data_IF_211909834563
#
_entry.id   IF_211909834563
#
_cell.length_a   1.000
_cell.length_b   1.000
_cell.length_c   1.000
_cell.angle_alpha   90.00
_cell.angle_beta   90.00
_cell.angle_gamma   90.00
#
_symmetry.space_group_name_H-M   'P 1'
#
loop_
_entity.id
_entity.type
_entity.pdbx_description
1 polymer ?
#
# COMPACT_ATOMS: atom_id res chain seq x y z
N UNK A 1 6.00 -21.97 3.41
CA UNK A 1 4.35 -22.09 4.24
C UNK A 1 4.48 -22.93 2.91
N UNK A 2 3.87 -23.28 1.54
CA UNK A 2 3.68 -24.23 0.88
C UNK A 2 3.91 -25.54 0.53
N UNK A 3 5.63 -25.26 0.65
CA UNK A 3 6.36 -26.41 0.33
C UNK A 3 6.68 -27.28 2.18
N UNK A 4 6.24 -25.96 3.10
CA UNK A 4 5.99 -26.58 4.89
C UNK A 4 5.25 -27.50 4.68
N UNK A 5 3.83 -26.97 4.34
CA UNK A 5 2.66 -27.83 4.54
C UNK A 5 2.76 -29.32 3.95
N UNK A 6 3.40 -28.97 2.65
CA UNK A 6 3.48 -30.14 1.69
C UNK A 6 4.44 -31.54 2.52
N UNK A 7 5.52 -30.89 3.03
CA UNK A 7 6.13 -31.81 4.23
C UNK A 7 5.15 -32.48 5.27
N UNK A 8 4.57 -31.41 5.81
CA UNK A 8 4.22 -31.98 7.51
C UNK A 8 3.00 -32.47 6.95
N UNK A 9 2.69 -33.06 5.74
CA UNK A 9 0.87 -33.19 5.58
C UNK A 9 1.52 -34.88 4.68
N UNK A 10 2.79 -34.99 4.61
CA UNK A 10 3.46 -36.67 3.96
C UNK A 10 2.78 -36.28 2.33
N UNK A 11 3.41 -35.20 1.84
CA UNK A 11 3.03 -34.99 0.27
C UNK A 11 1.62 -34.43 0.04
N UNK A 12 1.05 -34.36 0.72
CA UNK A 12 -0.39 -33.33 -0.26
C UNK A 12 -0.25 -32.26 -0.16
N UNK A 13 -0.67 -31.67 -1.14
CA UNK A 13 -0.62 -30.27 -1.47
C UNK A 13 -1.68 -29.78 -1.83
N UNK A 14 -1.87 -28.67 -0.73
CA UNK A 14 -2.97 -27.27 -1.16
C UNK A 14 -3.04 -26.99 -3.07
N UNK A 15 -4.26 -26.52 -3.10
CA UNK A 15 -4.47 -25.80 -3.94
C UNK A 15 -4.16 -24.54 -4.69
N UNK A 16 -3.26 -24.15 -5.54
CA UNK A 16 -1.91 -23.66 -6.01
C UNK A 16 -2.55 -22.07 -5.64
N UNK A 17 -3.74 -21.57 -6.33
CA UNK A 17 -4.14 -20.14 -5.99
C UNK A 17 -4.65 -19.82 -4.64
N UNK A 18 -5.53 -20.52 -4.12
CA UNK A 18 -5.95 -20.45 -3.15
C UNK A 18 -4.59 -20.08 -1.70
N UNK A 19 -3.14 -20.79 -2.05
CA UNK A 19 -2.58 -21.30 -1.25
C UNK A 19 -1.28 -19.95 -1.94
N UNK A 20 -1.35 -19.32 -2.81
CA UNK A 20 -1.12 -17.95 -3.36
C UNK A 20 -1.30 -16.70 -2.48
N UNK A 21 -2.62 -16.71 -2.90
CA UNK A 21 -3.68 -15.89 -1.61
C UNK A 21 -3.14 -15.76 -0.61
N UNK A 22 -2.98 -16.91 0.20
CA UNK A 22 -2.92 -17.38 1.54
C UNK A 22 -1.14 -16.86 2.39
N UNK A 23 -0.42 -17.06 1.20
CA UNK A 23 1.20 -16.85 1.32
C UNK A 23 1.22 -15.12 1.14
N UNK A 24 0.61 -14.20 0.09
CA UNK A 24 0.50 -12.97 -0.09
C UNK A 24 -0.14 -12.11 0.79
N UNK A 25 -1.24 -12.60 1.04
CA UNK A 25 -2.17 -11.94 2.41
C UNK A 25 -1.57 -12.17 3.28
N UNK A 26 -0.38 -12.82 4.08
CA UNK A 26 -0.37 -12.80 5.54
C UNK A 26 0.97 -11.78 5.10
N UNK A 27 1.85 -11.83 4.30
CA UNK A 27 3.08 -10.83 3.46
C UNK A 27 2.30 -9.21 4.01
N UNK A 28 1.53 -9.22 3.19
CA UNK A 28 0.99 -7.51 3.32
C UNK A 28 0.13 -7.59 4.35
N UNK A 29 -0.58 -8.55 5.03
CA UNK A 29 -0.97 -8.89 6.41
C UNK A 29 -0.16 -7.71 7.03
N UNK A 30 0.91 -8.21 7.23
CA UNK A 30 2.12 -7.48 8.27
C UNK A 30 2.30 -6.34 7.90
N UNK A 31 2.67 -6.21 6.93
CA UNK A 31 2.67 -4.44 6.03
C UNK A 31 2.01 -3.77 6.40
N UNK A 32 0.62 -4.24 6.44
CA UNK A 32 -0.42 -3.41 6.24
C UNK A 32 -0.71 -2.90 7.94
N UNK A 33 -0.48 -3.91 8.81
CA UNK A 33 -0.58 -3.75 10.30
C UNK A 33 0.47 -2.50 10.95
N UNK A 34 1.39 -2.99 10.49
CA UNK A 34 2.42 -1.78 10.61
C UNK A 34 2.31 -0.53 10.04
N UNK A 35 1.76 -0.06 9.19
CA UNK A 35 1.44 1.07 8.33
C UNK A 35 0.33 1.58 8.97
N UNK A 36 -1.11 0.54 9.26
CA UNK A 36 -2.15 0.90 9.90
C UNK A 36 -1.54 2.09 11.71
N UNK A 37 -0.75 1.16 12.00
CA UNK A 37 -0.20 1.95 13.53
C UNK A 37 0.24 2.90 13.31
N UNK A 38 1.42 2.88 12.38
CA UNK A 38 2.06 4.18 11.78
C UNK A 38 1.74 5.46 11.56
N UNK A 39 -0.11 5.33 10.78
CA UNK A 39 -0.63 6.26 10.61
C UNK A 39 -0.91 6.66 11.81
N UNK A 40 -1.79 5.89 12.53
CA UNK A 40 -2.46 6.39 14.37
C UNK A 40 -1.21 6.87 15.00
N UNK A 41 -0.14 6.82 15.46
CA UNK A 41 0.96 7.16 15.66
C UNK A 41 1.33 8.53 14.89
N UNK A 42 1.31 8.47 14.20
CA UNK A 42 0.97 10.22 13.41
C UNK A 42 0.34 11.44 13.37
N UNK A 43 -0.50 10.87 14.20
CA UNK A 43 -1.96 11.62 14.57
C UNK A 43 -1.54 12.43 16.21
N UNK A 44 -1.43 13.62 15.77
CA UNK A 44 -0.92 14.84 17.20
C UNK A 44 -1.97 13.98 17.86
N UNK A 45 -0.72 14.60 19.42
CA UNK A 45 -1.94 13.89 20.53
C UNK A 45 -3.10 14.66 20.92
N UNK A 46 -3.42 16.20 20.71
CA UNK A 46 -4.02 17.20 20.74
C UNK A 46 -5.18 16.93 20.15
N UNK A 47 -5.44 15.98 19.33
CA UNK A 47 -6.62 15.82 18.59
C UNK A 47 -6.96 14.33 19.45
N UNK A 48 -6.54 13.85 20.44
CA UNK A 48 -6.81 12.69 21.53
C UNK A 48 -7.70 13.53 22.65
N UNK A 49 -6.65 14.52 22.99
CA UNK A 49 -7.01 15.24 23.70
C UNK A 49 -7.92 16.32 23.57
N UNK A 50 -7.94 16.41 22.96
CA UNK A 50 -9.71 17.82 22.29
C UNK A 50 -10.57 16.80 22.40
N UNK A 51 -10.79 15.99 21.72
CA UNK A 51 -12.13 14.78 21.52
C UNK A 51 -12.38 14.27 23.18
N UNK A 52 -11.56 13.93 24.36
CA UNK A 52 -11.48 13.11 25.51
C UNK A 52 -11.90 14.42 26.10
N UNK A 53 -11.55 15.86 25.94
CA UNK A 53 -12.32 16.91 26.67
C UNK A 53 -13.51 17.45 26.53
N UNK A 54 -13.94 16.27 25.19
CA UNK A 54 -15.45 17.23 25.15
C UNK A 54 -15.94 15.95 25.45
N UNK A 55 -16.01 15.11 26.17
CA UNK A 55 -16.50 14.06 27.02
C UNK A 55 -16.72 12.65 26.05
N UNK A 56 -16.06 12.76 25.10
CA UNK A 56 -15.60 11.48 23.88
C UNK A 56 -15.09 10.01 24.21
N UNK A 57 -15.60 9.20 24.36
CA UNK A 57 -15.33 7.74 24.97
C UNK A 57 -13.98 7.51 24.16
N UNK A 58 -12.49 6.96 24.84
CA UNK A 58 -11.59 6.40 23.71
C UNK A 58 -12.30 5.73 22.33
N UNK A 59 -13.27 4.54 22.76
CA UNK A 59 -13.83 4.22 21.24
C UNK A 59 -14.58 5.17 20.22
N UNK A 60 -15.10 6.03 20.47
CA UNK A 60 -15.83 7.26 19.95
C UNK A 60 -15.00 8.15 18.92
N UNK A 61 -13.49 8.64 20.04
CA UNK A 61 -12.60 9.42 19.72
C UNK A 61 -11.50 8.61 18.57
N UNK A 62 -11.35 7.22 18.36
CA UNK A 62 -11.19 6.48 17.67
C UNK A 62 -11.74 6.50 16.17
N UNK A 63 -13.40 5.96 16.28
CA UNK A 63 -13.89 6.01 15.74
C UNK A 63 -14.44 6.99 14.41
N UNK A 64 -14.56 8.46 15.03
CA UNK A 64 -15.17 9.33 14.45
C UNK A 64 -13.93 10.72 14.31
N UNK A 65 -12.70 10.79 15.02
CA UNK A 65 -11.85 11.42 14.99
C UNK A 65 -10.47 10.79 14.69
N UNK A 66 -10.11 9.97 14.97
CA UNK A 66 -8.56 9.50 14.99
C UNK A 66 -8.92 8.28 13.50
N UNK A 67 -9.81 7.65 12.70
CA UNK A 67 -9.57 6.41 11.75
C UNK A 67 -9.87 6.91 10.34
N UNK A 68 -10.82 8.13 10.43
CA UNK A 68 -10.68 9.14 9.46
C UNK A 68 -9.49 9.67 8.71
N UNK A 69 -8.67 10.21 10.18
CA UNK A 69 -8.04 11.16 9.49
C UNK A 69 -6.82 9.95 9.06
N UNK A 70 -6.42 8.69 9.75
CA UNK A 70 -5.39 7.89 9.76
C UNK A 70 -5.82 7.18 8.27
N UNK A 71 -6.74 7.05 7.19
CA UNK A 71 -7.41 6.66 6.57
C UNK A 71 -6.99 7.34 5.37
N UNK A 72 -6.81 8.47 5.68
CA UNK A 72 -6.64 9.72 4.52
C UNK A 72 -4.80 9.49 4.66
N UNK A 73 -4.14 9.64 5.54
CA UNK A 73 -2.30 9.55 5.83
C UNK A 73 -1.71 8.34 5.37
N UNK A 74 -2.58 7.38 5.73
CA UNK A 74 -1.88 5.79 5.10
C UNK A 74 -2.03 5.83 3.67
N UNK A 75 -2.88 6.30 3.16
CA UNK A 75 -3.17 5.89 1.73
C UNK A 75 -1.98 6.26 0.79
N UNK A 76 -0.97 7.01 0.84
CA UNK A 76 0.10 7.20 -0.04
C UNK A 76 1.18 5.75 0.21
N UNK A 77 1.37 5.38 1.35
CA UNK A 77 1.52 4.11 1.96
C UNK A 77 1.45 2.77 1.33
N UNK A 78 -0.18 3.07 1.46
CA UNK A 78 -1.40 1.47 1.15
C UNK A 78 -0.60 1.29 -0.51
N UNK A 79 -0.89 2.55 -1.12
CA UNK A 79 -1.07 2.77 -3.07
C UNK A 79 0.79 1.66 -3.10
N UNK A 80 1.58 2.75 -2.20
CA UNK A 80 3.15 2.45 -2.40
C UNK A 80 2.89 0.41 -2.38
N UNK A 81 2.24 0.10 -1.18
CA UNK A 81 2.33 -1.25 -0.80
C UNK A 81 1.60 -2.26 -1.81
N UNK A 82 0.66 -1.81 -2.48
CA UNK A 82 0.00 -2.21 -3.92
C UNK A 82 0.85 -2.56 -4.76
N UNK A 83 1.78 -1.57 -5.42
CA UNK A 83 2.58 -1.59 -6.37
C UNK A 83 3.62 -2.87 -5.93
N UNK A 84 3.99 -2.75 -4.92
CA UNK A 84 5.31 -3.83 -4.41
C UNK A 84 4.59 -5.23 -4.18
N UNK A 85 3.75 -5.84 -3.92
CA UNK A 85 2.45 -6.55 -4.03
C UNK A 85 2.79 -7.52 -5.31
N UNK A 86 2.14 -6.49 -6.27
CA UNK A 86 2.42 -6.64 -7.97
C UNK A 86 3.77 -7.39 -8.19
N UNK A 87 4.72 -6.59 -7.73
CA UNK A 87 5.66 -7.60 -8.25
C UNK A 87 6.49 -8.98 -7.25
N UNK A 88 5.63 -8.96 -6.15
CA UNK A 88 6.25 -9.79 -5.20
C UNK A 88 5.39 -11.05 -5.45
N UNK A 89 3.85 -10.90 -6.32
CA UNK A 89 2.98 -11.55 -6.64
C UNK A 89 4.21 -12.91 -7.95
N UNK A 90 5.25 -12.06 -8.58
CA UNK A 90 5.90 -13.02 -9.24
C UNK A 90 6.95 -13.94 -9.05
N UNK A 91 7.13 -13.94 -7.26
CA UNK A 91 7.76 -15.13 -6.63
C UNK A 91 7.15 -16.20 -7.09
N UNK A 92 5.54 -16.23 -6.92
CA UNK A 92 4.40 -17.13 -6.63
C UNK A 92 4.72 -18.40 -7.95
N UNK A 93 5.33 -17.84 -9.37
CA UNK A 93 5.80 -18.51 -9.73
C UNK A 93 6.63 -20.14 -9.38
N UNK A 94 7.26 -19.97 -8.65
CA UNK A 94 8.12 -21.14 -7.93
C UNK A 94 7.62 -21.93 -7.45
N UNK A 95 5.99 -21.96 -6.80
CA UNK A 95 5.01 -22.94 -6.55
C UNK A 95 4.22 -23.16 -7.46
N UNK A 96 4.45 -22.43 -8.63
CA UNK A 96 3.71 -23.59 -9.84
C UNK A 96 2.11 -22.32 -10.39
N UNK A 97 2.42 -20.74 -10.28
CA UNK A 97 1.04 -20.10 -9.99
C UNK A 97 1.30 -19.49 -11.60
N UNK A 98 0.43 -19.53 -12.57
CA UNK A 98 0.54 -19.21 -13.51
C UNK A 98 -0.03 -17.76 -13.78
N UNK A 99 1.46 -16.71 -13.96
CA UNK A 99 1.22 -15.65 -13.91
C UNK A 99 2.02 -14.87 -15.54
N UNK A 100 2.28 -13.56 -15.94
CA UNK A 100 3.62 -13.12 -16.04
C UNK A 100 4.37 -13.75 -16.39
N UNK A 101 5.28 -13.97 -15.63
CA UNK A 101 6.57 -15.03 -14.93
C UNK A 101 6.71 -16.04 -15.11
N UNK A 102 5.25 -16.60 -15.47
CA UNK A 102 5.39 -18.32 -15.13
C UNK A 102 5.38 -18.55 -17.29
N UNK A 103 4.75 -17.23 -17.53
CA UNK A 103 4.87 -17.63 -19.01
C UNK A 103 6.36 -17.26 -19.46
N UNK A 104 7.03 -16.15 -18.82
CA UNK A 104 8.19 -16.45 -18.96
C UNK A 104 9.50 -17.47 -19.01
N UNK A 105 8.91 -18.48 -18.21
CA UNK A 105 9.62 -19.69 -18.04
C UNK A 105 9.17 -20.73 -19.09
N UNK A 106 8.04 -20.23 -19.41
CA UNK A 106 7.59 -21.23 -20.80
C UNK A 106 8.34 -21.00 -21.98
N UNK A 107 8.01 -19.75 -22.56
CA UNK A 107 8.91 -19.09 -23.84
C UNK A 107 10.25 -19.23 -23.88
N UNK A 108 11.01 -19.10 -22.25
CA UNK A 108 12.27 -19.66 -21.99
C UNK A 108 12.88 -20.90 -23.12
N UNK A 109 12.00 -21.70 -21.81
CA UNK A 109 12.17 -23.12 -22.52
C UNK A 109 12.07 -23.68 -23.81
N UNK A 110 11.12 -22.75 -24.57
CA UNK A 110 10.93 -22.98 -25.84
C UNK A 110 12.41 -22.27 -27.05
N UNK A 111 12.09 -21.02 -26.86
CA UNK A 111 13.11 -20.61 -27.59
C UNK A 111 14.33 -20.44 -26.93
N UNK A 112 14.80 -20.98 -26.13
CA UNK A 112 16.45 -20.92 -25.15
C UNK A 112 16.82 -19.60 -25.55
N UNK A 113 16.08 -18.71 -25.48
CA UNK A 113 16.53 -17.12 -25.54
C UNK A 113 16.31 -16.90 -24.36
N UNK A 114 17.25 -16.90 -22.98
CA UNK A 114 17.11 -16.22 -21.63
C UNK A 114 16.89 -14.93 -21.85
N UNK A 115 17.74 -14.45 -21.75
CA UNK A 115 18.13 -13.01 -21.55
C UNK A 115 17.31 -12.61 -22.50
N UNK A 116 16.36 -12.12 -23.81
CA UNK A 116 15.85 -11.56 -23.97
C UNK A 116 14.74 -12.08 -23.79
N UNK A 117 14.28 -12.82 -23.43
CA UNK A 117 12.64 -13.03 -22.72
C UNK A 117 12.73 -12.39 -21.87
N UNK A 118 13.34 -12.87 -20.75
CA UNK A 118 13.57 -11.80 -19.72
C UNK A 118 13.78 -10.33 -19.55
N UNK A 119 14.24 -9.80 -20.21
CA UNK A 119 14.71 -8.40 -20.55
C UNK A 119 12.87 -7.81 -20.90
N UNK A 120 12.31 -8.63 -21.93
CA UNK A 120 11.30 -8.51 -22.16
C UNK A 120 10.11 -8.36 -20.90
N UNK A 121 10.59 -9.16 -20.21
CA UNK A 121 9.49 -8.95 -19.23
C UNK A 121 9.34 -8.44 -18.15
N UNK A 122 10.71 -7.73 -18.15
CA UNK A 122 11.35 -6.57 -17.09
C UNK A 122 10.59 -5.58 -17.81
N UNK A 123 10.77 -5.40 -18.78
CA UNK A 123 9.80 -4.08 -19.50
C UNK A 123 8.66 -3.93 -19.31
N UNK A 124 7.59 -5.34 -19.21
CA UNK A 124 6.68 -5.25 -19.37
C UNK A 124 6.09 -5.02 -17.94
N UNK A 125 6.64 -5.56 -16.68
CA UNK A 125 6.66 -5.08 -15.04
C UNK A 125 6.85 -4.00 -15.05
N UNK A 126 7.83 -3.10 -15.73
CA UNK A 126 8.42 -1.78 -15.31
C UNK A 126 7.02 -0.88 -16.13
N UNK A 127 6.55 -1.02 -17.35
CA UNK A 127 5.49 -0.26 -17.70
C UNK A 127 4.44 -0.70 -17.02
N UNK A 128 4.12 -1.76 -16.75
CA UNK A 128 2.44 -2.15 -16.12
C UNK A 128 2.99 -1.46 -14.42
N UNK A 129 3.84 -1.58 -14.00
CA UNK A 129 4.28 -0.60 -11.83
C UNK A 129 4.31 0.25 -12.61
N UNK A 130 4.76 1.03 -13.58
CA UNK A 130 4.92 2.37 -13.89
C UNK A 130 3.39 3.25 -14.31
N UNK A 131 2.94 2.58 -15.08
CA UNK A 131 1.26 3.06 -15.24
C UNK A 131 0.49 2.97 -14.16
N UNK A 132 0.46 2.25 -12.85
CA UNK A 132 -0.22 1.94 -12.02
C UNK A 132 0.07 2.81 -11.19
N UNK A 133 1.55 2.85 -10.80
CA UNK A 133 1.63 4.16 -9.67
C UNK A 133 1.35 5.71 -10.32
N UNK A 134 1.13 5.77 -11.82
CA UNK A 134 1.05 7.27 -11.97
C UNK A 134 -0.63 7.21 -11.77
N UNK A 135 -1.60 6.04 -11.81
CA UNK A 135 -3.14 6.23 -12.06
C UNK A 135 -2.73 6.67 -10.03
N UNK A 136 -2.46 5.48 -9.37
CA UNK A 136 -2.89 5.73 -8.11
C UNK A 136 -1.91 7.38 -7.19
N UNK A 137 -1.39 7.63 -7.67
CA UNK A 137 -0.59 9.20 -7.86
C UNK A 137 -1.79 9.91 -8.09
N UNK A 138 -2.23 9.86 -9.57
CA UNK A 138 -3.50 11.01 -9.66
C UNK A 138 -4.41 11.25 -8.62
N UNK A 139 -4.83 9.62 -8.39
CA UNK A 139 -6.31 9.08 -7.10
C UNK A 139 -5.18 10.32 -5.90
N UNK A 140 -4.47 9.97 -5.67
CA UNK A 140 -3.71 10.36 -4.43
C UNK A 140 -3.79 12.06 -4.06
N UNK A 141 -3.27 12.86 -5.52
CA UNK A 141 -3.26 13.99 -5.48
C UNK A 141 -4.89 14.91 -5.81
N UNK A 142 -6.18 14.13 -6.31
CA UNK A 142 -7.12 14.28 -5.95
C UNK A 142 -7.91 14.01 -4.41
N UNK A 143 -7.44 13.55 -3.40
CA UNK A 143 -7.86 13.01 -2.55
C UNK A 143 -7.27 14.05 -1.76
N UNK A 144 -5.86 14.80 -1.81
CA UNK A 144 -5.39 15.69 -0.95
C UNK A 144 -5.86 17.03 -0.88
N UNK A 145 -6.56 17.26 -2.17
CA UNK A 145 -7.00 18.56 -2.06
C UNK A 145 -5.78 19.79 -2.59
N UNK A 146 -6.38 21.40 -2.60
CA UNK A 146 -5.50 22.31 -2.46
C UNK A 146 -5.11 22.56 -1.20
N UNK A 147 -3.90 22.02 -0.82
CA UNK A 147 -3.24 22.89 0.34
C UNK A 147 -3.19 24.04 0.47
N UNK A 148 -3.97 25.17 0.33
CA UNK A 148 -4.39 26.46 0.78
C UNK A 148 -4.43 26.79 2.23
N UNK A 149 -3.38 26.55 3.27
CA UNK A 149 -3.96 27.30 4.82
C UNK A 149 -3.62 28.45 5.11
N UNK A 150 -4.43 29.24 6.04
CA UNK A 150 -4.20 30.25 6.46
C UNK A 150 -3.79 30.19 7.45
N UNK A 151 -2.45 31.24 7.86
CA UNK A 151 -1.88 31.22 9.28
C UNK A 151 -2.37 32.56 9.64
N UNK A 152 -3.15 32.53 10.64
CA UNK A 152 -3.36 33.46 11.58
C UNK A 152 -2.14 33.80 12.46
N UNK A 153 -1.32 35.20 12.30
CA UNK A 153 -0.08 35.60 12.97
C UNK A 153 -0.99 36.02 14.37
N UNK A 154 -1.65 36.52 14.45
CA UNK A 154 -2.29 36.95 15.93
C UNK A 154 -4.09 36.51 15.77
N UNK A 155 -4.16 36.60 16.83
CA UNK A 155 -5.94 36.48 17.42
C UNK A 155 -6.45 37.90 17.39
N UNK A 156 -5.17 39.15 17.49
CA UNK A 156 -6.49 40.38 17.61
C UNK A 156 -6.30 41.32 16.74
N UNK A 157 -5.48 40.77 15.80
CA UNK A 157 -5.19 41.67 14.21
C UNK A 157 -5.69 40.85 13.06
N UNK A 158 -6.91 41.10 12.12
CA UNK A 158 -7.28 40.44 11.33
C UNK A 158 -6.63 41.10 9.85
N UNK A 159 -5.59 42.05 10.20
CA UNK A 159 -4.61 41.87 9.21
C UNK A 159 -3.55 41.18 8.64
N UNK A 160 -3.08 40.32 9.85
CA UNK A 160 -2.16 39.36 10.23
C UNK A 160 -2.24 38.05 9.79
N UNK A 161 -3.09 37.48 8.23
CA UNK A 161 -3.59 36.20 7.75
C UNK A 161 -2.45 36.49 6.67
N UNK A 162 -1.36 35.18 6.63
CA UNK A 162 -0.69 34.90 5.64
C UNK A 162 -1.45 33.90 5.29
N UNK A 163 -1.58 34.38 4.02
CA UNK A 163 -1.57 33.15 3.26
C UNK A 163 -0.75 32.16 2.27
N UNK A 164 0.06 30.74 2.78
CA UNK A 164 0.64 30.42 2.27
C UNK A 164 0.02 29.27 0.88
N UNK A 165 0.09 29.34 0.23
CA UNK A 165 0.09 28.39 -1.23
C UNK A 165 1.19 28.01 -1.85
N UNK A 166 1.37 26.52 -1.16
CA UNK A 166 2.44 25.47 -1.55
C UNK A 166 2.30 25.22 -2.97
N UNK A 167 2.80 26.15 -3.86
CA UNK A 167 2.66 25.51 -5.17
C UNK A 167 3.17 24.36 -5.40
N UNK A 168 2.88 22.95 -6.14
CA UNK A 168 2.94 21.79 -6.19
C UNK A 168 4.21 21.48 -7.19
#
# INVERSE_FOLDING_TARGET
IYWGYAFATGGQTLALIPSGILIVSINTGAYMAEIVRGGIISIDKGQFEGAMSIGMTHSQTMLKVIIPQVMRNILPSVSNEFVINIKDTSVLNVIGVTELYYFAGIIKRQSFQTFQTYLVICVIYFILTFTITRILRWAERKLDGSDSYVIFGSQSDSAAEIHISREA
#
